data_IF_133471189057
#
_entry.id   IF_133471189057
#
_cell.length_a   1.000
_cell.length_b   1.000
_cell.length_c   1.000
_cell.angle_alpha   90.00
_cell.angle_beta   90.00
_cell.angle_gamma   90.00
#
_symmetry.space_group_name_H-M   'P 1'
#
loop_
_entity.id
_entity.type
_entity.pdbx_description
1 polymer ?
#
# COMPACT_ATOMS: atom_id res chain seq x y z
N UNK A 1 -70.92 -0.48 21.42
CA UNK A 1 -70.40 -0.48 20.21
C UNK A 1 -69.44 0.50 19.95
N UNK A 2 -68.20 0.99 20.46
CA UNK A 2 -67.44 2.18 20.40
C UNK A 2 -66.69 1.60 19.09
N UNK A 3 -66.26 1.88 18.23
CA UNK A 3 -65.39 1.20 16.93
C UNK A 3 -63.97 2.06 17.25
N UNK A 4 -63.05 1.53 17.84
CA UNK A 4 -61.92 1.72 17.66
C UNK A 4 -61.33 2.13 16.25
N UNK A 5 -60.76 3.42 16.24
CA UNK A 5 -59.75 4.06 15.43
C UNK A 5 -58.14 3.06 15.68
N UNK A 6 -57.79 2.71 13.92
CA UNK A 6 -56.64 2.16 14.52
C UNK A 6 -55.50 3.93 14.46
N UNK A 7 -54.67 3.49 15.48
CA UNK A 7 -53.41 4.24 15.58
C UNK A 7 -52.69 3.93 14.12
N UNK A 8 -52.56 4.72 13.07
CA UNK A 8 -51.31 4.36 12.29
C UNK A 8 -50.17 4.79 12.39
N UNK A 9 -49.18 3.92 12.88
CA UNK A 9 -47.47 4.00 13.51
C UNK A 9 -47.34 4.92 12.45
N UNK A 10 -46.41 5.91 12.53
CA UNK A 10 -45.99 6.50 12.01
C UNK A 10 -44.45 5.78 11.35
N UNK A 11 -44.17 5.83 10.22
CA UNK A 11 -42.95 5.36 9.88
C UNK A 11 -41.81 6.22 10.61
N UNK A 12 -40.55 5.28 11.57
CA UNK A 12 -40.11 5.82 11.89
C UNK A 12 -38.83 6.35 11.19
N UNK A 13 -38.24 7.68 11.35
CA UNK A 13 -37.55 8.41 10.26
C UNK A 13 -35.96 7.78 10.44
N UNK A 14 -35.39 7.36 8.96
CA UNK A 14 -34.61 6.21 9.11
C UNK A 14 -33.44 7.00 8.30
N UNK A 15 -33.54 8.46 7.60
CA UNK A 15 -32.34 9.22 7.52
C UNK A 15 -32.77 10.96 7.10
N UNK A 16 -31.97 11.52 7.26
CA UNK A 16 -32.24 12.92 7.33
C UNK A 16 -31.57 13.73 6.47
N UNK A 17 -32.09 15.21 5.43
CA UNK A 17 -31.12 15.89 5.05
C UNK A 17 -30.82 16.40 6.00
N UNK A 18 -29.45 16.99 5.66
CA UNK A 18 -28.96 18.30 6.75
C UNK A 18 -28.74 19.34 5.74
N UNK A 19 -29.03 20.45 5.52
CA UNK A 19 -29.14 21.57 4.83
C UNK A 19 -29.44 22.93 5.38
N UNK A 20 -28.78 23.96 4.46
CA UNK A 20 -29.36 25.44 5.10
C UNK A 20 -31.12 25.60 4.24
N UNK A 21 -30.73 25.04 3.29
CA UNK A 21 -31.94 25.08 2.34
C UNK A 21 -32.10 24.13 1.48
N UNK A 22 -32.88 22.83 1.70
CA UNK A 22 -33.05 21.70 0.95
C UNK A 22 -33.78 21.91 0.18
N UNK A 23 -34.87 23.05 -0.60
CA UNK A 23 -35.06 23.73 -1.70
C UNK A 23 -33.75 23.67 -2.74
N UNK A 24 -32.79 24.10 -2.38
CA UNK A 24 -31.80 23.81 -3.62
C UNK A 24 -31.30 22.60 -3.99
N UNK A 25 -31.50 21.87 -3.45
CA UNK A 25 -31.05 20.50 -3.52
C UNK A 25 -32.35 19.40 -4.07
N UNK A 26 -33.00 19.74 -5.04
CA UNK A 26 -34.58 19.08 -5.25
C UNK A 26 -33.85 17.61 -6.07
N UNK A 27 -33.08 17.71 -6.84
CA UNK A 27 -32.97 16.41 -7.25
C UNK A 27 -32.74 15.48 -6.07
N UNK A 28 -32.08 15.79 -5.23
CA UNK A 28 -31.94 15.29 -3.61
C UNK A 28 -32.86 14.82 -3.05
N UNK A 29 -34.03 15.59 -2.76
CA UNK A 29 -35.07 15.20 -2.60
C UNK A 29 -35.85 14.13 -3.13
N UNK A 30 -35.97 14.20 -4.85
CA UNK A 30 -36.55 13.01 -5.82
C UNK A 30 -35.58 11.89 -5.45
N UNK A 31 -34.71 11.73 -5.15
CA UNK A 31 -33.80 10.70 -5.18
C UNK A 31 -33.69 9.99 -3.81
N UNK A 32 -34.05 10.67 -2.44
CA UNK A 32 -34.29 10.20 -1.18
C UNK A 32 -35.67 9.77 -0.90
N UNK A 33 -36.59 10.27 -1.97
CA UNK A 33 -37.81 9.77 -1.69
C UNK A 33 -38.26 9.00 -2.60
N UNK A 34 -37.10 8.51 -3.67
CA UNK A 34 -37.36 6.97 -4.35
C UNK A 34 -36.42 6.12 -3.76
N UNK A 35 -35.36 6.56 -3.15
CA UNK A 35 -34.70 5.32 -1.88
C UNK A 35 -35.18 4.89 -0.86
N UNK A 36 -35.86 6.08 0.00
CA UNK A 36 -36.34 5.63 1.59
C UNK A 36 -38.07 5.81 1.33
N UNK A 37 -38.81 6.21 0.24
CA UNK A 37 -40.02 6.90 1.02
C UNK A 37 -40.31 7.84 1.58
N UNK A 38 -40.97 7.12 2.68
CA UNK A 38 -41.77 8.07 3.48
C UNK A 38 -40.68 7.75 4.70
N UNK A 39 -39.95 7.09 4.85
CA UNK A 39 -38.70 7.16 5.94
C UNK A 39 -37.62 8.20 6.21
N UNK A 40 -37.82 9.39 5.20
CA UNK A 40 -37.06 10.47 5.82
C UNK A 40 -37.20 11.45 5.90
N UNK A 41 -36.66 12.77 6.14
CA UNK A 41 -36.70 13.82 6.67
C UNK A 41 -35.72 15.10 6.56
N UNK A 42 -36.13 16.32 6.43
CA UNK A 42 -35.45 17.56 6.17
C UNK A 42 -35.24 18.03 7.79
N UNK A 43 -33.98 18.61 7.91
CA UNK A 43 -33.37 19.49 9.04
C UNK A 43 -32.55 20.43 8.43
N UNK A 44 -32.88 21.53 9.34
CA UNK A 44 -31.56 22.96 9.31
C UNK A 44 -30.33 22.26 10.00
N UNK A 45 -28.98 23.13 9.51
CA UNK A 45 -27.83 22.91 10.64
C UNK A 45 -27.75 22.89 11.66
N UNK A 46 -28.61 23.87 12.55
CA UNK A 46 -28.61 24.16 14.13
C UNK A 46 -29.52 22.79 14.58
N UNK A 47 -30.67 22.51 13.61
CA UNK A 47 -31.59 21.59 14.25
C UNK A 47 -30.87 20.30 14.48
N UNK A 48 -30.25 20.06 13.76
CA UNK A 48 -29.63 18.79 13.41
C UNK A 48 -28.75 18.14 14.60
N UNK A 49 -28.33 19.44 15.36
CA UNK A 49 -27.40 19.38 16.80
C UNK A 49 -28.45 19.24 17.88
N UNK A 50 -29.72 19.11 17.28
CA UNK A 50 -30.20 19.33 18.51
C UNK A 50 -31.01 17.97 18.04
N UNK A 51 -31.41 18.21 17.43
CA UNK A 51 -32.55 16.44 16.58
C UNK A 51 -31.69 15.16 17.06
N UNK A 52 -30.22 14.95 16.92
CA UNK A 52 -29.22 14.18 17.32
C UNK A 52 -29.77 13.94 18.73
N UNK A 53 -29.59 14.63 19.83
CA UNK A 53 -29.75 14.62 20.96
C UNK A 53 -31.13 14.20 21.53
N UNK A 54 -32.30 13.93 20.82
CA UNK A 54 -33.26 13.21 20.99
C UNK A 54 -33.72 11.73 21.10
N UNK A 55 -34.54 11.25 21.57
CA UNK A 55 -34.80 9.94 21.53
C UNK A 55 -35.36 9.67 19.86
N UNK A 56 -35.80 10.20 19.27
CA UNK A 56 -36.28 10.30 18.32
C UNK A 56 -35.61 9.62 17.10
N UNK A 57 -33.72 10.42 16.94
CA UNK A 57 -32.90 10.07 16.37
C UNK A 57 -32.43 8.75 16.49
N UNK A 58 -32.40 7.83 17.62
CA UNK A 58 -32.20 6.27 17.67
C UNK A 58 -32.42 5.56 16.38
N UNK A 59 -33.81 5.91 15.98
CA UNK A 59 -33.22 4.86 14.69
C UNK A 59 -32.60 5.79 13.21
N UNK A 60 -31.95 6.35 13.19
CA UNK A 60 -31.62 7.11 12.37
C UNK A 60 -30.41 6.28 11.94
N UNK A 61 -30.09 6.29 10.55
CA UNK A 61 -28.83 5.66 9.40
C UNK A 61 -27.61 6.24 9.02
N UNK A 62 -28.13 7.04 8.74
CA UNK A 62 -27.61 7.70 7.69
C UNK A 62 -28.11 9.52 8.01
N UNK A 63 -27.23 10.54 7.78
CA UNK A 63 -27.59 12.02 7.18
C UNK A 63 -27.05 12.06 5.81
N UNK A 64 -27.41 12.99 4.97
CA UNK A 64 -27.28 13.51 3.92
C UNK A 64 -26.90 15.13 4.14
N UNK A 65 -25.84 14.68 4.25
CA UNK A 65 -25.32 16.38 4.92
C UNK A 65 -25.14 17.32 3.48
N UNK A 66 -26.19 18.36 2.63
CA UNK A 66 -26.07 19.17 1.82
C UNK A 66 -24.83 20.72 2.04
N UNK A 67 -24.33 21.01 1.23
CA UNK A 67 -23.57 21.82 1.37
C UNK A 67 -23.38 23.17 -0.11
N UNK A 68 -23.21 23.84 -0.43
CA UNK A 68 -22.96 24.89 -1.41
C UNK A 68 -21.98 25.96 -1.06
N UNK A 69 -21.54 26.29 -2.33
CA UNK A 69 -20.50 27.67 -2.13
C UNK A 69 -20.59 28.78 -0.88
N UNK A 70 -21.98 29.09 -0.63
CA UNK A 70 -22.31 30.23 0.37
C UNK A 70 -22.26 29.44 2.12
N UNK A 71 -21.68 28.02 2.14
CA UNK A 71 -21.79 27.23 3.68
C UNK A 71 -20.33 26.75 3.60
N UNK A 72 -19.37 27.54 2.82
CA UNK A 72 -17.86 27.27 2.98
C UNK A 72 -17.71 28.23 4.51
N UNK A 73 -18.12 29.68 4.55
CA UNK A 73 -17.99 30.02 5.53
C UNK A 73 -18.27 29.10 6.82
N UNK A 74 -18.57 28.05 7.45
CA UNK A 74 -19.36 27.75 8.39
C UNK A 74 -18.75 26.47 8.46
N UNK A 75 -17.63 26.05 7.66
CA UNK A 75 -17.09 24.84 7.92
C UNK A 75 -16.96 24.35 9.33
N UNK A 76 -16.48 24.68 9.87
CA UNK A 76 -16.67 24.40 11.61
C UNK A 76 -17.67 23.98 12.06
N UNK A 77 -18.92 24.27 11.84
CA UNK A 77 -20.24 23.98 12.07
C UNK A 77 -20.67 22.48 11.40
N UNK A 78 -20.03 22.52 10.11
CA UNK A 78 -20.75 21.34 9.89
C UNK A 78 -19.81 20.11 10.18
N UNK A 79 -18.21 20.52 10.30
CA UNK A 79 -17.49 19.14 11.15
C UNK A 79 -17.99 19.07 12.29
N UNK A 80 -18.65 19.72 13.00
CA UNK A 80 -19.28 19.49 14.59
C UNK A 80 -20.68 18.76 14.30
N UNK A 81 -21.38 19.06 12.96
CA UNK A 81 -22.49 17.86 13.28
C UNK A 81 -21.74 16.41 12.18
N UNK A 82 -20.77 16.66 11.61
CA UNK A 82 -20.41 15.11 11.25
C UNK A 82 -19.83 14.29 12.31
N UNK A 83 -18.97 15.08 13.20
CA UNK A 83 -18.62 15.04 14.75
C UNK A 83 -19.64 13.86 15.52
N UNK A 84 -20.29 14.82 15.64
CA UNK A 84 -21.97 14.22 16.72
C UNK A 84 -22.54 13.57 15.70
N UNK A 85 -22.90 13.09 14.52
CA UNK A 85 -23.10 11.88 14.16
C UNK A 85 -22.65 10.42 14.17
N UNK A 86 -21.49 10.83 13.87
CA UNK A 86 -20.26 9.81 14.11
C UNK A 86 -20.57 9.01 15.75
N UNK A 87 -20.58 10.20 16.72
CA UNK A 87 -20.28 9.77 18.00
C UNK A 87 -21.12 9.17 18.39
N UNK A 88 -22.49 8.76 17.46
CA UNK A 88 -23.69 8.12 17.99
C UNK A 88 -24.11 7.16 16.71
N UNK A 89 -22.70 6.62 16.02
CA UNK A 89 -22.77 5.91 14.70
C UNK A 89 -23.97 6.36 14.10
N UNK A 90 -24.64 7.16 13.35
CA UNK A 90 -24.80 7.29 12.35
C UNK A 90 -23.78 7.66 10.85
N UNK A 91 -24.22 7.49 9.94
CA UNK A 91 -23.42 7.44 8.92
C UNK A 91 -23.54 9.26 8.14
N UNK A 92 -22.51 9.36 7.60
CA UNK A 92 -22.34 10.71 6.93
C UNK A 92 -22.41 10.61 5.57
N UNK A 93 -23.52 10.96 4.72
CA UNK A 93 -23.04 11.14 3.14
C UNK A 93 -22.90 12.88 2.36
N UNK A 94 -21.42 13.15 2.53
CA UNK A 94 -21.74 14.70 2.00
C UNK A 94 -21.94 14.57 0.34
N UNK A 95 -22.69 15.83 0.28
CA UNK A 95 -23.38 16.10 -0.90
C UNK A 95 -22.76 17.90 -1.02
N UNK A 96 -21.99 17.89 -2.28
CA UNK A 96 -21.26 19.39 -2.23
C UNK A 96 -21.96 19.58 -3.53
N UNK A 97 -22.05 21.14 -3.78
CA UNK A 97 -22.19 21.82 -4.85
C UNK A 97 -21.73 23.02 -5.07
N UNK A 98 -20.58 23.28 -6.02
CA UNK A 98 -19.91 24.15 -6.32
C UNK A 98 -18.54 24.26 -4.92
N UNK A 99 -18.06 23.40 -4.04
CA UNK A 99 -17.84 23.72 -2.74
C UNK A 99 -16.29 23.04 -3.39
N UNK A 100 -15.26 23.71 -2.87
CA UNK A 100 -13.68 24.21 -3.02
C UNK A 100 -13.54 22.39 -2.47
N UNK A 101 -11.92 22.40 -3.12
CA UNK A 101 -11.94 20.71 -2.83
C UNK A 101 -10.76 20.82 -1.52
N UNK A 102 -10.48 22.05 -0.78
CA UNK A 102 -10.04 21.81 0.26
C UNK A 102 -11.08 21.99 1.99
N UNK A 103 -12.20 22.64 1.41
CA UNK A 103 -13.30 22.79 2.16
C UNK A 103 -13.81 20.96 2.12
N UNK A 104 -13.82 20.34 1.07
CA UNK A 104 -14.09 19.11 1.10
C UNK A 104 -13.63 18.12 1.35
N UNK A 105 -12.19 18.13 1.54
CA UNK A 105 -10.76 17.10 2.49
C UNK A 105 -10.93 17.89 4.04
N UNK A 106 -11.03 18.81 4.12
CA UNK A 106 -11.23 18.68 5.70
C UNK A 106 -12.70 17.97 6.14
N UNK A 107 -14.22 18.45 5.45
CA UNK A 107 -15.22 17.78 6.09
C UNK A 107 -14.72 15.98 5.73
N UNK A 108 -13.99 15.76 4.50
CA UNK A 108 -13.29 14.35 4.90
C UNK A 108 -12.66 13.40 6.28
N UNK A 109 -11.99 13.88 6.50
CA UNK A 109 -11.21 14.07 7.38
C UNK A 109 -12.15 14.06 8.96
N UNK A 110 -13.09 14.96 9.09
CA UNK A 110 -13.75 14.71 10.20
C UNK A 110 -14.44 14.12 10.30
N UNK A 111 -14.63 13.04 9.44
CA UNK A 111 -15.47 12.02 9.07
C UNK A 111 -16.57 11.81 8.71
N UNK A 112 -16.45 12.60 7.39
CA UNK A 112 -17.78 12.11 6.48
C UNK A 112 -17.48 10.41 5.55
N UNK A 113 -18.20 9.94 5.76
CA UNK A 113 -18.47 8.00 5.22
C UNK A 113 -18.31 7.73 3.80
N UNK A 114 -18.99 9.10 3.25
CA UNK A 114 -19.00 8.85 1.63
C UNK A 114 -19.31 10.40 0.67
N UNK A 115 -18.53 10.17 -0.07
CA UNK A 115 -18.86 11.71 -0.80
C UNK A 115 -19.39 11.37 -2.21
N UNK A 116 -20.94 12.46 -2.52
CA UNK A 116 -21.37 12.32 -3.76
C UNK A 116 -21.52 14.18 -3.99
N UNK A 117 -21.41 13.98 -5.72
CA UNK A 117 -21.30 15.46 -6.25
C UNK A 117 -22.50 15.78 -6.39
N UNK A 118 -23.25 17.28 -6.57
CA UNK A 118 -24.41 17.93 -6.73
C UNK A 118 -24.15 18.74 -8.14
N UNK A 119 -24.84 18.50 -9.14
CA UNK A 119 -26.12 17.67 -9.36
C UNK A 119 -25.59 15.80 -9.36
N UNK A 120 -26.60 15.39 -8.66
CA UNK A 120 -26.69 13.97 -8.66
C UNK A 120 -26.28 12.93 -9.76
N UNK A 121 -25.55 12.04 -10.64
CA UNK A 121 -25.18 11.51 -11.23
C UNK A 121 -26.63 10.24 -10.72
N UNK A 122 -26.83 10.28 -12.08
CA UNK A 122 -27.83 8.87 -11.86
C UNK A 122 -27.40 7.54 -10.82
N UNK A 123 -28.63 7.24 -10.07
CA UNK A 123 -28.27 6.40 -9.05
C UNK A 123 -27.15 6.48 -7.99
N UNK A 124 -26.22 7.36 -7.95
CA UNK A 124 -25.17 7.60 -7.41
C UNK A 124 -25.19 7.53 -5.56
N UNK A 125 -26.59 8.13 -5.53
CA UNK A 125 -27.32 8.20 -4.19
C UNK A 125 -27.26 6.55 -3.65
N UNK A 126 -28.00 6.21 -4.38
CA UNK A 126 -28.45 4.77 -3.58
C UNK A 126 -27.51 3.69 -4.23
N UNK A 127 -26.22 4.14 -5.15
CA UNK A 127 -24.92 3.29 -5.07
C UNK A 127 -24.02 3.63 -3.47
N UNK A 128 -24.62 4.68 -3.13
CA UNK A 128 -23.50 5.77 -1.57
C UNK A 128 -24.28 4.78 -0.54
N UNK A 129 -25.83 4.68 -0.47
CA UNK A 129 -26.57 4.34 0.61
C UNK A 129 -26.15 2.64 0.85
N UNK A 130 -26.16 1.76 -0.64
CA UNK A 130 -25.67 0.73 -0.76
C UNK A 130 -24.57 0.26 -0.35
N UNK A 131 -23.51 0.98 0.21
CA UNK A 131 -22.19 1.17 0.22
C UNK A 131 -22.24 1.29 2.15
N UNK A 132 -22.96 2.33 2.01
CA UNK A 132 -23.01 2.27 3.63
C UNK A 132 -23.54 1.37 4.72
N UNK A 133 -24.75 0.77 3.94
CA UNK A 133 -25.33 -0.52 4.04
C UNK A 133 -24.60 -1.68 3.91
N UNK A 134 -23.68 -1.97 3.45
CA UNK A 134 -22.87 -3.11 2.93
C UNK A 134 -22.14 -3.19 4.75
N UNK A 135 -22.27 -4.18 5.20
CA UNK A 135 -20.78 -4.45 6.26
C UNK A 135 -19.81 -4.48 5.73
N UNK A 136 -19.03 -3.91 6.51
CA UNK A 136 -17.73 -3.26 6.24
C UNK A 136 -17.17 -4.40 5.62
N UNK A 137 -16.55 -4.13 4.30
CA UNK A 137 -16.22 -5.15 3.86
C UNK A 137 -14.77 -5.92 4.58
N UNK A 138 -15.27 -7.40 4.62
CA UNK A 138 -14.41 -7.46 5.99
C UNK A 138 -12.98 -7.13 6.45
N UNK A 139 -12.73 -6.29 7.70
CA UNK A 139 -11.32 -6.07 7.32
C UNK A 139 -10.67 -7.32 7.60
N UNK A 140 -9.86 -7.37 6.66
CA UNK A 140 -8.62 -8.28 6.67
C UNK A 140 -8.08 -8.07 7.67
N UNK A 141 -9.11 -9.10 8.47
CA UNK A 141 -7.96 -9.07 10.06
C UNK A 141 -6.64 -9.75 9.69
N UNK A 142 -5.59 -9.13 9.15
CA UNK A 142 -4.42 -9.59 8.69
C UNK A 142 -3.92 -10.43 9.93
N UNK A 143 -4.13 -11.90 9.61
CA UNK A 143 -4.24 -13.23 10.60
C UNK A 143 -2.47 -12.71 11.20
N UNK A 144 -1.72 -11.91 11.36
CA UNK A 144 -0.20 -11.12 11.77
C UNK A 144 -1.16 -10.08 12.25
N UNK A 145 -1.71 -9.57 13.30
CA UNK A 145 -1.14 -8.37 13.83
C UNK A 145 0.27 -8.55 14.63
N UNK A 146 1.02 -7.14 14.02
CA UNK A 146 2.56 -7.14 14.60
C UNK A 146 2.53 -7.43 16.23
N UNK A 147 3.70 -8.14 16.85
CA UNK A 147 3.29 -8.13 18.43
C UNK A 147 3.92 -7.32 18.39
N UNK A 148 3.58 -6.12 19.22
CA UNK A 148 3.37 -4.96 20.01
C UNK A 148 5.13 -5.10 20.34
N UNK A 149 5.82 -4.45 20.76
CA UNK A 149 6.98 -4.19 21.37
C UNK A 149 8.43 -5.64 21.30
N UNK A 150 7.92 -5.85 19.97
CA UNK A 150 9.25 -6.93 18.89
C UNK A 150 10.41 -6.17 19.01
N UNK A 151 11.67 -6.32 19.48
CA UNK A 151 12.58 -6.30 19.20
C UNK A 151 13.67 -7.07 18.28
N UNK A 152 13.24 -7.18 17.01
CA UNK A 152 14.16 -8.89 16.45
C UNK A 152 15.25 -7.61 15.45
N UNK A 153 16.29 -7.87 14.90
CA UNK A 153 17.01 -7.30 14.30
C UNK A 153 17.21 -7.59 12.86
N UNK A 154 16.23 -7.58 12.31
CA UNK A 154 15.60 -8.45 11.06
C UNK A 154 16.89 -7.95 9.90
N UNK A 155 17.64 -8.60 8.96
CA UNK A 155 18.30 -8.66 7.89
C UNK A 155 17.86 -7.90 6.54
N UNK A 156 18.70 -6.76 6.58
CA UNK A 156 18.02 -5.76 4.44
C UNK A 156 18.28 -6.55 4.18
N UNK A 157 18.09 -6.66 2.88
CA UNK A 157 18.43 -7.19 1.64
C UNK A 157 18.16 -6.59 0.42
N UNK A 158 18.26 -5.68 -0.15
CA UNK A 158 18.21 -4.84 -1.44
C UNK A 158 18.04 -5.27 -2.81
N UNK A 159 16.99 -5.24 -3.75
CA UNK A 159 17.35 -5.68 -4.36
C UNK A 159 16.91 -4.10 -5.60
N UNK A 160 18.44 -3.67 -6.07
CA UNK A 160 18.11 -2.42 -7.28
C UNK A 160 18.74 -3.12 -9.07
N UNK A 161 17.69 -2.41 -9.90
CA UNK A 161 17.77 -2.37 -10.91
C UNK A 161 18.51 -1.67 -11.52
N UNK A 162 19.87 -1.25 -11.78
CA UNK A 162 21.01 -0.15 -12.31
C UNK A 162 20.45 -0.19 -13.81
N UNK A 163 19.32 -1.15 -14.85
CA UNK A 163 18.79 -0.53 -15.70
C UNK A 163 17.43 -1.13 -15.70
N UNK A 164 16.34 -0.39 -16.70
CA UNK A 164 15.12 -0.80 -17.09
C UNK A 164 15.34 -2.30 -17.57
N UNK A 165 14.32 -3.45 -16.79
CA UNK A 165 14.09 -4.56 -17.09
C UNK A 165 15.00 -5.66 -16.48
N UNK A 166 16.16 -5.11 -15.57
CA UNK A 166 17.22 -5.99 -15.10
C UNK A 166 16.84 -7.69 -14.13
N UNK A 167 15.36 -7.26 -13.91
CA UNK A 167 14.69 -7.83 -13.37
C UNK A 167 15.13 -7.66 -11.68
N UNK A 168 15.04 -6.71 -11.19
CA UNK A 168 15.07 -6.40 -9.69
C UNK A 168 13.69 -7.20 -8.84
N UNK A 169 12.71 -6.80 -9.20
CA UNK A 169 11.68 -6.62 -8.69
C UNK A 169 10.71 -8.50 -8.83
N UNK A 170 11.60 -9.09 -9.82
CA UNK A 170 11.57 -10.45 -10.19
C UNK A 170 12.39 -11.29 -9.07
N UNK A 171 13.43 -10.90 -9.03
CA UNK A 171 14.54 -11.17 -7.85
C UNK A 171 14.32 -10.98 -6.32
N UNK A 172 13.78 -9.83 -5.98
CA UNK A 172 13.02 -9.45 -4.92
C UNK A 172 11.72 -10.08 -4.69
N UNK A 173 10.81 -10.33 -5.46
CA UNK A 173 9.34 -11.44 -4.94
C UNK A 173 9.88 -12.33 -4.75
N UNK A 174 10.91 -13.51 -5.88
CA UNK A 174 10.93 -14.60 -5.71
C UNK A 174 12.73 -15.12 -4.35
N UNK A 175 12.68 -14.24 -4.07
CA UNK A 175 13.57 -14.70 -2.91
C UNK A 175 13.28 -14.16 -2.16
N UNK A 176 12.60 -13.18 -1.52
CA UNK A 176 11.47 -12.87 -0.41
C UNK A 176 10.77 -14.45 -0.55
N UNK A 177 9.79 -14.97 -0.99
CA UNK A 177 9.40 -16.43 -1.45
C UNK A 177 10.38 -17.62 -1.08
N UNK A 178 11.47 -17.32 -1.21
CA UNK A 178 12.38 -18.94 -0.91
C UNK A 178 12.45 -18.79 0.41
N UNK A 179 13.11 -17.41 0.89
CA UNK A 179 13.23 -17.12 2.66
C UNK A 179 11.95 -17.79 2.93
N UNK A 180 10.91 -17.21 3.04
CA UNK A 180 9.59 -17.38 4.00
C UNK A 180 9.38 -18.97 3.60
N UNK A 181 9.55 -19.79 2.63
CA UNK A 181 9.58 -20.98 2.55
C UNK A 181 10.63 -21.96 2.73
N UNK A 182 11.86 -21.73 3.30
CA UNK A 182 13.00 -22.48 3.56
C UNK A 182 13.05 -24.00 4.01
N UNK A 183 11.84 -23.71 4.87
CA UNK A 183 11.54 -25.08 5.54
C UNK A 183 10.04 -25.17 6.20
N UNK A 184 9.52 -25.98 6.44
CA UNK A 184 7.81 -26.10 7.09
C UNK A 184 8.45 -25.86 8.71
N UNK A 185 9.82 -26.60 9.13
CA UNK A 185 10.37 -26.41 10.52
C UNK A 185 10.84 -25.22 11.12
N UNK A 186 11.29 -24.33 10.17
CA UNK A 186 11.95 -23.01 10.16
C UNK A 186 11.45 -22.18 9.03
N UNK A 187 10.25 -21.09 9.44
CA UNK A 187 9.70 -20.32 8.70
C UNK A 187 9.97 -19.19 9.01
N UNK A 188 11.20 -18.44 8.89
CA UNK A 188 11.52 -17.30 8.95
C UNK A 188 10.17 -16.56 8.71
N UNK A 189 10.08 -15.37 9.21
CA UNK A 189 9.23 -14.41 9.23
C UNK A 189 10.01 -13.54 8.20
N UNK A 190 9.31 -12.84 7.16
CA UNK A 190 10.20 -12.42 5.95
C UNK A 190 9.24 -10.90 5.46
N UNK A 191 9.72 -9.99 5.61
CA UNK A 191 8.65 -9.07 4.81
C UNK A 191 9.27 -8.65 3.47
N UNK A 192 8.66 -8.40 2.19
CA UNK A 192 9.02 -7.35 1.28
C UNK A 192 8.14 -6.49 0.61
N UNK A 193 9.04 -5.11 0.87
CA UNK A 193 8.27 -3.66 0.86
C UNK A 193 9.11 -3.51 -0.67
N UNK A 194 7.61 -3.00 -1.66
CA UNK A 194 7.52 -2.71 -2.98
C UNK A 194 7.84 -0.93 -2.64
N UNK A 195 9.38 -0.34 -3.07
CA UNK A 195 9.65 0.84 -2.73
C UNK A 195 9.46 1.52 -3.80
N UNK A 196 9.19 1.10 -5.31
CA UNK A 196 9.43 1.92 -6.46
C UNK A 196 7.69 2.23 -6.42
N UNK A 197 7.02 3.57 -5.92
CA UNK A 197 6.21 3.80 -5.34
C UNK A 197 5.27 4.27 -6.78
N UNK A 198 5.99 4.95 -8.03
CA UNK A 198 5.46 5.15 -9.07
C UNK A 198 5.24 3.82 -10.15
N UNK A 199 6.51 2.97 -10.42
CA UNK A 199 6.23 1.68 -11.05
C UNK A 199 6.21 0.48 -10.60
N UNK A 200 6.00 0.16 -9.33
CA UNK A 200 6.27 -0.63 -8.96
C UNK A 200 5.02 -2.19 -9.02
N UNK A 201 5.48 -2.87 -9.08
CA UNK A 201 5.14 -4.29 -9.27
C UNK A 201 4.66 -5.46 -8.65
N UNK A 202 5.42 -4.94 -7.68
CA UNK A 202 5.11 -6.63 -6.46
C UNK A 202 4.01 -6.63 -6.44
N UNK A 203 3.16 -5.81 -5.97
CA UNK A 203 1.43 -6.00 -6.09
C UNK A 203 0.98 -7.16 -7.66
N UNK A 204 1.79 -6.69 -8.34
CA UNK A 204 1.06 -7.67 -9.67
C UNK A 204 1.78 -8.44 -9.83
N UNK A 205 2.63 -9.09 -9.27
CA UNK A 205 3.72 -10.24 -9.21
C UNK A 205 2.88 -11.47 -8.71
N UNK A 206 2.58 -10.72 -7.07
CA UNK A 206 1.34 -11.96 -6.65
C UNK A 206 -0.01 -11.56 -6.31
N UNK A 207 -0.43 -10.99 -7.35
CA UNK A 207 -1.94 -11.33 -7.44
C UNK A 207 -2.36 -10.10 -6.42
N UNK A 208 -2.06 -9.39 -5.61
CA UNK A 208 -2.36 -8.76 -4.44
C UNK A 208 -2.69 -7.17 -4.59
N UNK A 209 -3.97 -6.52 -3.80
CA UNK A 209 -4.36 -5.55 -3.83
C UNK A 209 -3.78 -4.41 -3.83
N UNK A 210 -3.91 -3.54 -4.06
CA UNK A 210 -3.19 -1.93 -3.71
C UNK A 210 -3.70 -1.00 -2.56
N UNK A 211 -3.49 -1.06 -1.64
CA UNK A 211 -4.37 -0.48 -0.27
C UNK A 211 -4.09 0.65 0.00
N UNK A 212 -5.21 1.60 0.10
CA UNK A 212 -5.14 3.47 0.43
C UNK A 212 -4.38 2.93 1.92
N UNK A 213 -4.36 2.59 2.55
CA UNK A 213 -3.98 2.46 4.17
C UNK A 213 -2.37 2.78 3.68
N UNK A 214 -1.70 2.24 2.78
CA UNK A 214 -0.72 2.79 1.99
C UNK A 214 0.71 3.81 2.10
N UNK A 215 -1.02 5.07 0.80
CA UNK A 215 -1.07 6.33 1.32
C UNK A 215 -1.01 6.90 2.52
N UNK A 216 -2.20 6.48 3.05
CA UNK A 216 -2.14 6.95 4.58
C UNK A 216 -1.09 6.77 5.25
N UNK A 217 -0.51 5.65 5.73
CA UNK A 217 0.91 5.67 6.18
C UNK A 217 2.64 6.03 5.91
N UNK A 218 2.43 5.91 4.07
CA UNK A 218 3.49 7.10 3.74
C UNK A 218 3.28 8.45 3.96
N UNK A 219 2.07 9.05 4.34
CA UNK A 219 2.19 10.82 4.54
C UNK A 219 1.99 11.17 5.94
N UNK A 220 1.85 10.32 6.73
CA UNK A 220 1.12 9.85 7.99
C UNK A 220 2.78 10.08 8.84
N UNK A 221 3.73 9.39 8.30
CA UNK A 221 5.05 8.58 8.39
C UNK A 221 5.32 8.86 9.94
N UNK A 222 5.41 10.13 10.73
CA UNK A 222 5.84 10.83 11.90
C UNK A 222 4.52 9.91 12.79
N UNK A 223 3.78 9.52 12.32
CA UNK A 223 2.33 8.89 13.76
C UNK A 223 2.37 7.66 13.38
N UNK A 224 2.99 7.06 12.40
CA UNK A 224 3.56 5.54 11.87
C UNK A 224 3.36 4.41 12.87
N UNK A 225 2.98 3.82 13.64
CA UNK A 225 3.10 3.03 15.03
C UNK A 225 2.98 1.44 13.72
N UNK A 226 2.96 0.48 14.63
CA UNK A 226 2.76 -1.06 14.42
C UNK A 226 1.40 -1.09 13.89
N UNK A 227 0.54 -0.84 14.36
CA UNK A 227 -0.57 -0.80 14.08
C UNK A 227 -0.75 -0.56 12.95
N UNK A 228 -0.43 0.61 12.34
CA UNK A 228 -1.07 1.31 11.00
C UNK A 228 -0.09 0.30 9.73
N UNK A 229 1.48 0.13 10.34
CA UNK A 229 2.23 -0.58 9.53
C UNK A 229 1.78 -1.94 8.93
N UNK A 230 1.06 -2.42 10.39
CA UNK A 230 0.43 -4.09 10.42
C UNK A 230 -0.67 -3.99 9.26
N UNK A 231 -1.52 -2.94 9.73
CA UNK A 231 -2.65 -2.87 8.30
C UNK A 231 -2.00 -2.72 6.93
N UNK A 232 -0.74 -2.02 7.04
CA UNK A 232 -0.55 -1.80 5.44
C UNK A 232 -0.13 -3.13 4.59
N UNK A 233 0.43 -4.40 5.49
CA UNK A 233 1.23 -4.72 4.86
C UNK A 233 -0.32 -6.48 4.52
N UNK A 234 0.21 -7.08 3.26
CA UNK A 234 -0.71 -8.24 2.77
C UNK A 234 -0.33 -9.28 3.31
N UNK A 235 -0.81 -10.39 3.96
CA UNK A 235 -0.63 -11.54 3.27
C UNK A 235 -0.40 -12.53 2.59
N UNK A 236 1.02 -12.78 1.56
CA UNK A 236 0.27 -13.71 0.96
C UNK A 236 0.96 -15.26 0.75
N UNK A 237 0.30 -16.25 0.33
CA UNK A 237 -0.17 -17.36 1.05
C UNK A 237 0.30 -17.75 2.67
N UNK A 238 -0.26 -17.36 3.18
CA UNK A 238 0.30 -17.13 5.19
C UNK A 238 1.91 -17.12 5.64
N UNK A 239 2.72 -16.70 4.56
CA UNK A 239 4.40 -17.05 4.62
C UNK A 239 5.10 -15.60 4.51
N UNK A 240 4.42 -14.79 3.44
CA UNK A 240 5.12 -13.38 3.50
C UNK A 240 4.07 -12.64 3.70
N UNK A 241 4.68 -11.47 4.21
CA UNK A 241 4.16 -9.82 4.43
C UNK A 241 4.69 -9.08 3.36
N UNK A 242 3.59 -8.27 2.37
CA UNK A 242 3.97 -7.48 1.57
C UNK A 242 3.38 -5.97 1.91
N UNK A 243 4.55 -5.40 1.54
CA UNK A 243 3.95 -4.18 1.71
C UNK A 243 3.96 -3.62 0.09
N UNK A 244 3.20 -3.35 -0.31
CA UNK A 244 2.76 -2.83 -2.05
C UNK A 244 2.92 -1.24 -2.06
N UNK A 245 3.75 -0.87 -3.70
CA UNK A 245 3.10 0.59 -4.09
C UNK A 245 2.18 1.46 -3.66
N UNK A 246 1.61 2.14 -3.53
CA UNK A 246 0.30 2.99 -3.35
C UNK A 246 -0.30 2.65 -5.16
N UNK A 247 -1.70 2.63 -4.60
CA UNK A 247 -3.13 2.91 -5.88
C UNK A 247 -2.18 3.80 -6.93
N UNK A 248 -1.95 5.41 -6.38
CA UNK A 248 -1.88 5.99 -6.88
C UNK A 248 -0.24 6.46 -7.32
N UNK A 249 0.03 6.99 -8.30
CA UNK A 249 1.20 7.25 -8.83
C UNK A 249 1.56 8.66 -7.84
N UNK A 250 3.07 8.76 -7.04
CA UNK A 250 3.07 9.53 -6.09
C UNK A 250 4.06 10.13 -6.55
N UNK A 251 4.63 11.87 -6.06
CA UNK A 251 5.84 12.32 -6.34
C UNK A 251 7.34 11.51 -5.71
N UNK A 252 7.91 11.24 -5.93
CA UNK A 252 9.32 10.96 -5.80
C UNK A 252 10.08 11.62 -4.48
N UNK A 253 9.61 12.70 -3.95
CA UNK A 253 9.88 12.98 -2.81
C UNK A 253 8.96 13.25 -2.21
N UNK A 254 7.89 12.42 -2.09
CA UNK A 254 7.39 12.45 -0.89
C UNK A 254 7.66 11.90 0.46
N UNK A 255 8.64 10.91 0.46
CA UNK A 255 9.02 10.31 1.60
C UNK A 255 10.43 10.75 1.98
N UNK A 256 10.50 11.52 3.18
CA UNK A 256 11.94 11.92 3.46
C UNK A 256 13.32 10.81 3.80
N UNK A 257 14.61 10.41 3.81
CA UNK A 257 15.13 10.00 4.55
C UNK A 257 14.70 9.27 5.84
N UNK A 258 14.36 10.01 6.69
CA UNK A 258 13.38 9.99 8.15
C UNK A 258 12.23 8.92 8.38
N UNK A 259 11.39 9.15 6.75
CA UNK A 259 10.03 8.26 6.71
C UNK A 259 10.62 6.81 6.81
N UNK A 260 11.56 6.70 5.50
CA UNK A 260 12.32 5.64 4.95
C UNK A 260 13.08 4.64 6.46
N UNK A 261 13.81 5.82 7.15
CA UNK A 261 14.49 4.79 8.21
C UNK A 261 13.25 4.44 9.03
N UNK A 262 12.06 4.81 9.37
CA UNK A 262 11.10 4.46 10.46
C UNK A 262 10.45 3.13 9.85
N UNK A 263 9.92 3.26 8.68
CA UNK A 263 9.22 1.78 7.77
C UNK A 263 10.14 1.37 7.92
N UNK A 264 11.40 1.07 7.61
CA UNK A 264 12.45 -0.04 7.47
C UNK A 264 13.16 -0.45 8.90
N UNK A 265 12.82 0.21 9.71
CA UNK A 265 13.06 -0.13 11.39
C UNK A 265 12.10 -0.67 11.98
N UNK A 266 10.97 -0.26 11.74
CA UNK A 266 9.57 -1.07 11.98
C UNK A 266 9.57 -3.02 11.46
N UNK A 267 9.82 -2.64 9.96
CA UNK A 267 10.10 -3.99 9.28
C UNK A 267 10.83 -4.85 10.17
N UNK A 268 11.94 -4.49 10.20
CA UNK A 268 13.20 -4.71 10.95
C UNK A 268 12.93 -5.70 12.44
N UNK A 269 12.07 -4.31 12.72
CA UNK A 269 11.58 -5.37 14.43
C UNK A 269 10.46 -6.18 14.37
N UNK A 270 9.92 -6.55 13.27
CA UNK A 270 9.42 -7.75 13.26
C UNK A 270 9.53 -8.56 12.52
N UNK A 271 10.36 -8.48 11.87
CA UNK A 271 10.84 -9.43 10.43
C UNK A 271 12.22 -10.22 10.23
N UNK A 272 12.26 -11.28 10.58
CA UNK A 272 13.77 -11.79 10.51
C UNK A 272 14.95 -11.71 8.89
N UNK A 273 13.52 -11.55 8.05
CA UNK A 273 14.41 -10.60 7.13
C UNK A 273 13.66 -10.04 6.17
N UNK A 274 14.27 -8.57 5.99
CA UNK A 274 13.42 -7.40 4.66
C UNK A 274 13.92 -6.89 3.81
N UNK A 275 13.18 -7.59 2.50
CA UNK A 275 13.99 -7.54 1.34
C UNK A 275 12.82 -6.09 0.28
N UNK A 276 13.94 -5.49 -0.16
CA UNK A 276 13.34 -4.52 -0.63
C UNK A 276 13.77 -4.29 -2.23
N UNK A 277 12.77 -4.19 -2.75
CA UNK A 277 12.82 -3.41 -4.05
C UNK A 277 12.95 -2.15 -4.03
N UNK A 278 13.80 -1.75 -5.02
CA UNK A 278 14.22 -0.19 -4.91
C UNK A 278 13.59 -0.06 -6.27
N UNK A 279 13.24 1.46 -6.34
CA UNK A 279 13.11 2.36 -7.45
C UNK A 279 14.16 2.52 -8.61
N UNK A 280 14.21 2.39 -9.97
CA UNK A 280 15.44 2.24 -10.88
C UNK A 280 15.56 3.93 -10.63
N UNK A 281 15.34 4.83 -9.99
CA UNK A 281 15.61 6.02 -10.17
C UNK A 281 16.12 6.14 -8.78
N UNK A 282 17.32 6.95 -8.50
CA UNK A 282 17.90 7.37 -7.56
C UNK A 282 16.94 8.73 -7.23
N UNK A 283 17.13 8.17 -5.37
CA UNK A 283 15.93 9.42 -4.72
C UNK A 283 16.74 9.43 -3.45
N UNK A 284 16.15 10.78 -2.60
CA UNK A 284 17.54 11.55 -1.49
C UNK A 284 17.44 10.63 -0.20
N UNK A 285 16.48 9.25 -0.16
CA UNK A 285 16.77 8.38 0.82
C UNK A 285 17.08 6.89 0.04
N UNK A 286 18.11 6.81 -1.19
CA UNK A 286 18.30 5.80 -1.52
C UNK A 286 19.80 5.59 -1.13
N UNK A 287 20.41 6.59 -0.07
CA UNK A 287 21.97 6.71 0.52
C UNK A 287 21.34 6.07 1.92
N UNK A 288 19.80 6.16 2.59
CA UNK A 288 19.08 5.44 3.83
C UNK A 288 19.26 4.15 3.71
N UNK A 289 18.81 3.60 2.68
CA UNK A 289 18.42 2.19 2.51
C UNK A 289 19.95 1.70 2.41
N UNK A 290 20.78 2.43 1.47
CA UNK A 290 21.72 1.40 1.16
C UNK A 290 23.09 1.51 2.53
N UNK A 291 22.46 2.28 3.33
CA UNK A 291 23.32 2.16 4.73
C UNK A 291 22.68 1.24 5.84
N UNK A 292 21.40 1.20 5.20
CA UNK A 292 20.84 0.02 6.08
C UNK A 292 20.71 -1.21 5.87
N UNK A 293 21.42 -1.38 4.39
CA UNK A 293 20.92 -2.41 3.73
C UNK A 293 22.56 -3.58 4.48
N UNK A 294 21.92 -4.80 5.02
CA UNK A 294 23.35 -5.84 5.19
C UNK A 294 23.61 -5.82 3.65
N UNK A 295 22.79 -6.38 2.76
CA UNK A 295 23.30 -7.17 1.41
C UNK A 295 22.25 -6.16 0.75
N UNK A 296 23.37 -5.60 -0.88
CA UNK A 296 22.46 -4.45 -1.37
C UNK A 296 22.92 -5.36 -3.11
N UNK A 297 21.86 -5.59 -3.55
CA UNK A 297 22.22 -6.69 -4.95
C UNK A 297 21.57 -5.23 -6.13
N UNK A 298 23.00 -4.76 -6.74
CA UNK A 298 23.20 -4.13 -8.43
C UNK A 298 22.65 -5.48 -9.14
N UNK A 299 21.38 -5.15 -9.43
CA UNK A 299 21.18 -6.08 -11.01
C UNK A 299 21.74 -5.19 -12.20
N UNK A 300 22.01 -6.24 -12.95
CA UNK A 300 22.82 -5.65 -13.93
C UNK A 300 22.18 -6.82 -15.37
N UNK A 301 22.34 -6.55 -16.97
CA UNK A 301 22.65 -7.15 -17.95
C UNK A 301 23.88 -7.08 -18.66
N UNK A 302 24.51 -8.13 -19.27
CA UNK A 302 25.34 -7.81 -19.75
C UNK A 302 25.44 -6.69 -21.33
N UNK A 303 24.75 -5.56 -21.17
CA UNK A 303 24.64 -4.41 -22.10
C UNK A 303 25.01 -3.22 -21.57
N UNK A 304 25.45 -2.43 -22.85
CA UNK A 304 25.62 -0.93 -22.37
C UNK A 304 25.16 -0.10 -21.79
N UNK A 305 23.71 0.10 -21.30
CA UNK A 305 22.92 0.61 -20.54
C UNK A 305 23.32 0.13 -18.84
N UNK A 306 23.38 -0.99 -18.54
CA UNK A 306 24.22 -1.60 -17.66
C UNK A 306 25.27 -1.28 -17.06
N UNK A 307 26.33 -1.17 -17.97
CA UNK A 307 27.61 -0.83 -17.38
C UNK A 307 27.60 0.51 -17.39
N UNK A 308 27.03 1.48 -18.40
CA UNK A 308 26.99 2.96 -18.08
C UNK A 308 26.61 3.44 -16.81
N UNK A 309 25.29 2.87 -16.93
CA UNK A 309 24.60 3.01 -15.03
C UNK A 309 25.64 2.95 -14.25
N UNK A 310 25.56 1.49 -14.04
CA UNK A 310 26.88 0.92 -13.15
C UNK A 310 28.23 1.89 -13.07
N UNK A 311 29.12 2.28 -14.16
CA UNK A 311 29.99 3.25 -13.61
C UNK A 311 29.60 4.53 -13.01
N UNK A 312 28.36 5.05 -13.68
CA UNK A 312 27.72 6.18 -13.00
C UNK A 312 27.42 6.11 -11.81
N UNK A 313 26.72 5.07 -10.93
CA UNK A 313 26.54 4.54 -9.89
C UNK A 313 28.11 4.34 -8.99
N UNK A 314 28.52 4.09 -9.29
CA UNK A 314 29.84 4.15 -9.10
C UNK A 314 30.40 4.97 -8.59
N UNK A 315 31.04 5.79 -9.28
CA UNK A 315 31.47 7.32 -9.71
C UNK A 315 30.53 8.13 -8.20
N UNK A 316 29.60 8.16 -8.70
CA UNK A 316 28.52 9.03 -7.66
C UNK A 316 29.00 8.15 -6.19
N UNK A 317 28.31 7.31 -5.67
CA UNK A 317 29.01 6.93 -4.32
C UNK A 317 30.11 6.75 -3.96
N UNK A 318 31.29 6.96 -4.71
CA UNK A 318 32.43 7.23 -4.77
C UNK A 318 32.87 8.84 -4.32
N UNK A 319 32.00 9.69 -5.25
CA UNK A 319 32.21 10.92 -4.85
C UNK A 319 31.70 11.42 -3.64
N UNK A 320 30.27 10.94 -2.80
CA UNK A 320 29.99 11.20 -1.71
C UNK A 320 30.25 10.21 -0.40
N UNK A 321 31.55 9.37 -0.63
CA UNK A 321 32.40 8.72 0.31
C UNK A 321 31.12 7.38 0.85
N UNK A 322 30.36 7.55 -0.06
CA UNK A 322 29.11 6.16 0.63
C UNK A 322 30.22 4.80 -0.11
N UNK A 323 29.50 4.26 1.03
CA UNK A 323 29.56 2.35 1.20
C UNK A 323 29.51 1.42 -0.12
N UNK A 324 30.54 2.00 -1.46
CA UNK A 324 30.22 1.42 -2.40
C UNK A 324 30.39 -1.10 -2.78
N UNK A 325 31.17 -0.98 -1.70
CA UNK A 325 31.64 -2.04 -0.68
C UNK A 325 30.49 -2.85 -0.77
N UNK A 326 29.45 -2.33 0.07
CA UNK A 326 27.69 -2.76 0.35
C UNK A 326 27.61 -3.48 -1.36
N UNK A 327 27.82 -2.85 -2.37
CA UNK A 327 27.15 -3.37 -3.43
C UNK A 327 27.69 -4.76 -3.91
N UNK A 328 26.89 -5.76 -4.25
CA UNK A 328 26.92 -7.12 -5.05
C UNK A 328 26.41 -7.08 -6.05
N UNK A 329 27.08 -7.44 -7.29
CA UNK A 329 26.78 -6.78 -8.37
C UNK A 329 25.74 -7.98 -8.88
N UNK A 330 24.75 -8.24 -9.54
CA UNK A 330 24.32 -9.94 -9.62
C UNK A 330 23.73 -9.53 -10.97
N UNK A 331 24.24 -10.27 -12.15
CA UNK A 331 24.16 -10.42 -13.41
C UNK A 331 23.09 -11.38 -13.98
N UNK A 332 22.12 -10.71 -14.33
CA UNK A 332 20.97 -11.79 -14.96
C UNK A 332 20.98 -11.44 -16.32
N UNK A 333 20.50 -12.92 -16.52
CA UNK A 333 20.18 -13.32 -18.06
C UNK A 333 22.04 -13.63 -18.72
N UNK A 334 22.66 -14.34 -17.39
CA UNK A 334 24.04 -14.72 -17.83
C UNK A 334 24.12 -15.72 -18.84
N UNK A 335 25.70 -15.60 -19.46
CA UNK A 335 25.83 -16.36 -20.32
C UNK A 335 25.82 -18.04 -19.85
N UNK A 336 25.31 -18.95 -20.40
CA UNK A 336 25.67 -20.22 -20.44
C UNK A 336 26.82 -20.53 -20.28
N UNK A 337 26.58 -21.57 -19.58
CA UNK A 337 27.81 -22.30 -18.98
C UNK A 337 28.69 -22.58 -20.30
N UNK A 338 28.33 -22.69 -21.18
CA UNK A 338 29.08 -23.29 -22.98
C UNK A 338 29.27 -21.89 -23.62
N UNK A 339 28.45 -20.98 -23.16
CA UNK A 339 29.09 -19.60 -23.89
C UNK A 339 30.12 -18.67 -23.42
N UNK A 340 31.36 -19.41 -23.92
CA UNK A 340 32.47 -19.01 -23.49
C UNK A 340 32.90 -17.52 -24.08
N UNK A 341 32.26 -16.82 -25.31
CA UNK A 341 32.67 -15.54 -25.48
C UNK A 341 31.76 -14.82 -24.99
N UNK A 342 30.01 -14.99 -24.24
CA UNK A 342 29.28 -14.45 -23.84
C UNK A 342 30.29 -14.17 -22.10
N UNK A 343 30.80 -15.59 -21.33
CA UNK A 343 31.84 -15.16 -20.20
C UNK A 343 33.00 -14.25 -20.33
N UNK A 344 33.53 -14.09 -21.37
CA UNK A 344 34.97 -13.60 -21.49
C UNK A 344 34.18 -12.03 -21.80
N UNK A 345 33.06 -11.53 -22.24
CA UNK A 345 32.61 -10.22 -22.31
C UNK A 345 32.06 -9.66 -21.17
N UNK A 346 31.42 -11.10 -20.01
CA UNK A 346 31.73 -10.67 -18.34
C UNK A 346 32.48 -10.14 -17.66
N UNK A 347 33.65 -11.01 -17.98
CA UNK A 347 34.97 -10.65 -17.42
C UNK A 347 35.53 -9.18 -17.67
N UNK A 348 35.43 -8.55 -19.05
CA UNK A 348 36.04 -7.50 -19.87
C UNK A 348 35.02 -6.39 -19.29
N UNK A 349 33.99 -6.68 -19.01
CA UNK A 349 33.07 -5.72 -18.36
C UNK A 349 33.08 -5.44 -17.02
N UNK A 350 33.59 -6.63 -15.95
CA UNK A 350 33.41 -6.66 -14.68
C UNK A 350 35.29 -5.86 -14.61
N UNK A 351 35.96 -6.07 -15.50
CA UNK A 351 37.33 -5.43 -15.25
C UNK A 351 37.19 -3.95 -15.52
N UNK A 352 36.37 -3.83 -16.89
CA UNK A 352 36.67 -2.24 -17.16
C UNK A 352 35.79 -1.18 -15.78
N UNK A 353 34.89 -2.00 -14.89
CA UNK A 353 34.30 -0.82 -14.62
C UNK A 353 34.79 -1.20 -13.50
N UNK A 354 35.35 -2.13 -12.70
CA UNK A 354 36.43 -2.46 -11.56
C UNK A 354 35.40 -2.62 -10.36
N UNK A 355 34.71 -3.52 -11.23
CA UNK A 355 33.33 -4.38 -9.80
C UNK A 355 33.98 -5.99 -9.52
N UNK A 356 33.27 -6.44 -8.85
CA UNK A 356 33.26 -7.69 -8.77
C UNK A 356 31.35 -8.14 -9.30
N UNK A 357 31.60 -9.53 -9.86
CA UNK A 357 29.93 -10.11 -9.95
C UNK A 357 29.93 -11.37 -9.69
N UNK A 358 29.29 -10.86 -8.12
CA UNK A 358 29.02 -12.25 -7.39
C UNK A 358 27.82 -13.25 -7.46
N UNK A 359 27.07 -12.39 -8.04
CA UNK A 359 26.12 -13.20 -8.86
C UNK A 359 25.73 -12.95 -10.28
N UNK A 360 25.57 -14.79 -10.71
CA UNK A 360 25.39 -14.63 -12.13
C UNK A 360 24.11 -15.57 -12.25
N UNK A 361 23.02 -15.28 -12.68
CA UNK A 361 21.53 -15.22 -12.49
C UNK A 361 21.37 -15.89 -14.10
N UNK A 362 20.80 -17.43 -14.14
CA UNK A 362 20.41 -17.84 -15.70
C UNK A 362 19.27 -16.85 -16.18
N UNK A 363 18.94 -16.93 -17.64
CA UNK A 363 17.53 -16.22 -18.09
C UNK A 363 16.46 -16.83 -17.56
N UNK A 364 16.28 -17.70 -17.39
CA UNK A 364 14.73 -18.70 -17.15
C UNK A 364 13.83 -18.66 -17.89
N UNK A 365 14.01 -17.74 -18.85
CA UNK A 365 13.21 -17.75 -20.59
C UNK A 365 11.59 -17.52 -20.50
N UNK A 366 10.73 -17.66 -21.49
CA UNK A 366 9.35 -17.54 -20.93
C UNK A 366 8.14 -17.87 -19.59
N UNK A 367 9.05 -18.82 -19.14
CA UNK A 367 8.36 -19.18 -17.74
C UNK A 367 8.24 -18.27 -16.62
N UNK A 368 9.26 -17.06 -16.89
CA UNK A 368 9.16 -15.93 -15.65
C UNK A 368 8.11 -14.99 -15.94
N UNK A 369 8.17 -14.51 -17.28
CA UNK A 369 6.68 -13.66 -18.01
C UNK A 369 5.26 -14.98 -17.19
N UNK A 370 5.68 -15.79 -17.55
CA UNK A 370 4.46 -16.78 -17.34
C UNK A 370 3.85 -16.64 -16.05
N UNK A 371 5.01 -16.71 -15.31
CA UNK A 371 4.79 -16.05 -14.02
C UNK A 371 4.28 -15.14 -13.15
N UNK A 372 4.80 -14.03 -13.68
CA UNK A 372 4.19 -12.86 -13.41
C UNK A 372 2.75 -12.48 -13.85
N UNK A 373 2.40 -12.83 -15.09
CA UNK A 373 1.08 -12.71 -15.68
C UNK A 373 0.27 -14.17 -14.83
N UNK A 374 0.41 -15.03 -14.53
CA UNK A 374 -0.29 -15.73 -12.87
C UNK A 374 -0.40 -14.81 -12.00
N UNK A 375 0.34 -13.84 -11.36
CA UNK A 375 0.92 -13.30 -9.89
C UNK A 375 1.22 -14.35 -9.13
N UNK A 376 1.98 -15.26 -9.52
CA UNK A 376 2.86 -16.20 -8.54
C UNK A 376 4.16 -16.54 -8.63
N UNK A 377 4.80 -16.96 -7.53
CA UNK A 377 6.52 -16.43 -7.31
C UNK A 377 6.79 -17.85 -8.16
N UNK A 378 7.97 -17.95 -8.59
CA UNK A 378 8.49 -19.42 -9.94
C UNK A 378 8.81 -20.73 -8.92
N UNK A 379 8.45 -20.28 -7.47
CA UNK A 379 8.69 -21.56 -6.39
C UNK A 379 7.09 -22.46 -7.08
N UNK A 380 6.62 -21.63 -7.10
CA UNK A 380 4.68 -22.05 -6.93
C UNK A 380 4.50 -22.38 -8.57
N UNK A 381 4.85 -21.57 -9.85
CA UNK A 381 4.57 -21.82 -10.76
C UNK A 381 5.68 -22.34 -11.79
N UNK A 382 6.52 -22.51 -11.45
CA UNK A 382 7.58 -23.01 -12.46
C UNK A 382 9.07 -24.07 -11.43
N UNK A 383 8.31 -24.36 -10.37
CA UNK A 383 9.65 -25.16 -9.41
C UNK A 383 11.12 -25.77 -10.00
N UNK A 384 11.46 -26.35 -11.35
CA UNK A 384 12.40 -26.52 -12.06
C UNK A 384 13.06 -25.40 -12.83
N UNK A 385 12.72 -24.34 -12.81
CA UNK A 385 13.33 -23.00 -13.76
C UNK A 385 14.67 -22.73 -12.95
N UNK A 386 15.77 -22.92 -13.99
CA UNK A 386 17.16 -22.44 -13.28
C UNK A 386 17.32 -21.43 -12.71
N UNK A 387 16.51 -20.42 -12.96
CA UNK A 387 16.97 -18.55 -12.10
C UNK A 387 16.37 -19.25 -10.76
N UNK A 388 15.31 -19.22 -10.82
CA UNK A 388 14.36 -20.09 -9.35
C UNK A 388 15.50 -21.27 -8.51
N UNK A 389 15.62 -22.03 -8.71
CA UNK A 389 17.22 -22.71 -8.55
C UNK A 389 18.29 -21.96 -8.00
N UNK A 390 19.05 -21.16 -8.61
CA UNK A 390 19.72 -20.34 -8.16
C UNK A 390 19.55 -19.79 -7.25
N UNK A 391 18.29 -18.75 -7.02
CA UNK A 391 17.85 -17.83 -6.05
C UNK A 391 17.37 -18.55 -4.69
N UNK A 392 16.65 -19.70 -4.93
CA UNK A 392 16.38 -20.63 -3.60
C UNK A 392 18.22 -21.24 -2.93
N UNK A 393 19.11 -21.61 -4.18
CA UNK A 393 20.80 -21.56 -3.37
C UNK A 393 21.09 -20.43 -2.73
N UNK A 394 20.48 -19.15 -3.43
CA UNK A 394 21.38 -17.95 -2.30
C UNK A 394 20.18 -17.80 -1.01
N UNK A 395 19.01 -17.89 -1.07
CA UNK A 395 17.89 -17.80 0.34
C UNK A 395 18.62 -18.44 0.97
N UNK A 396 18.89 -19.99 1.01
CA UNK A 396 19.75 -20.91 1.92
C UNK A 396 20.70 -20.51 2.20
N UNK A 397 21.91 -19.71 1.49
CA UNK A 397 23.21 -19.66 2.02
C UNK A 397 22.75 -18.01 2.70
N UNK A 398 22.30 -17.41 2.45
CA UNK A 398 21.74 -16.10 3.13
C UNK A 398 21.25 -16.48 4.55
N UNK A 399 20.20 -17.51 4.55
CA UNK A 399 19.79 -17.87 6.09
C UNK A 399 20.61 -18.96 6.84
N UNK A 400 21.52 -19.72 6.47
CA UNK A 400 22.49 -20.19 7.09
C UNK A 400 23.57 -19.15 7.78
N UNK A 401 23.72 -17.56 6.73
CA UNK A 401 24.93 -16.75 7.08
C UNK A 401 24.22 -15.82 8.54
N UNK A 402 23.26 -15.74 8.26
CA UNK A 402 22.35 -14.80 9.39
C UNK A 402 22.32 -15.96 10.76
N UNK A 403 21.89 -17.21 10.32
CA UNK A 403 22.05 -17.85 11.66
C UNK A 403 23.79 -17.88 12.28
N UNK A 404 24.73 -17.89 11.63
CA UNK A 404 26.02 -18.05 11.94
C UNK A 404 26.38 -17.17 12.92
N UNK A 405 25.58 -15.56 12.65
CA UNK A 405 26.01 -14.72 12.98
C UNK A 405 25.25 -14.33 14.37
N UNK A 406 23.75 -14.73 14.19
CA UNK A 406 23.42 -14.68 15.65
C UNK A 406 23.56 -15.96 16.43
N UNK A 407 24.40 -16.98 16.32
CA UNK A 407 24.99 -17.72 16.85
C UNK A 407 26.29 -17.44 18.11
N UNK A 408 26.85 -16.64 17.01
CA UNK A 408 27.94 -15.96 17.89
C UNK A 408 28.06 -14.16 18.71
N UNK A 409 27.01 -13.24 18.40
CA UNK A 409 26.76 -12.53 19.07
C UNK A 409 25.79 -12.97 20.53
#
# INVERSE_FOLDING_TARGET
MSSGMPQTETPAIVACTVSRDVQNFDLLIEDMETALGEAWGDLGFSEALAFFSQAEAEPLQFIALAIDSADEGDLPLMGEIITQAKSRGIKVILIAEDVTPAALHTLLRQGADEFVPYPLPEQELQAAIDRLQAPPPPTVQNPHQLQTGSQREGAVIVCHGLAGGTGSTTMAVNLAWELAALSEREEPSVCLLDLDLQAGSVSTYLDLPRREVVMEMLSESESMDEDLFGQALLPFQEKLQVLTAPSEMVPLDLLSPEDITRVIGLARSHFDFVVIDMPHTLVQWSETVLNMAHIYFALIELDMRSAQNALRLKRALQAEDLPFEKLRFALNRAPKFTDLTGKSRVKRMAESLGISIDLQLPDGGKQILQSCDHGLPLAVSAAKNPLRKEIAKLAASLHELGRNEAEAA
#
